data_IF_160311116202
#
_entry.id   IF_160311116202
#
_cell.length_a   1.000
_cell.length_b   1.000
_cell.length_c   1.000
_cell.angle_alpha   90.00
_cell.angle_beta   90.00
_cell.angle_gamma   90.00
#
_symmetry.space_group_name_H-M   'P 1'
#
loop_
_entity.id
_entity.type
_entity.pdbx_description
1 polymer ?
#
# COMPACT_ATOMS: atom_id res chain seq x y z
N UNK A 1 -2.79 15.89 -8.38
CA UNK A 1 -1.69 16.51 -7.12
C UNK A 1 -1.63 15.03 -6.87
N UNK A 2 -0.46 14.72 -7.40
CA UNK A 2 0.23 13.43 -7.58
C UNK A 2 0.63 13.22 -5.33
N UNK A 3 -0.08 12.49 -4.84
CA UNK A 3 0.29 12.40 -3.44
C UNK A 3 1.60 11.36 -3.60
N UNK A 4 2.55 11.17 -3.96
CA UNK A 4 3.75 10.69 -4.27
C UNK A 4 4.01 9.83 -2.90
N UNK A 5 3.68 8.39 -2.60
CA UNK A 5 3.76 7.57 -1.60
C UNK A 5 5.77 7.30 -1.58
N UNK A 6 5.79 8.11 -0.03
CA UNK A 6 7.53 7.69 0.27
C UNK A 6 7.63 6.34 0.09
N UNK A 7 8.57 5.61 -0.55
CA UNK A 7 9.09 4.18 -0.20
C UNK A 7 9.67 4.09 0.95
N UNK A 8 8.95 3.21 2.08
CA UNK A 8 9.76 3.16 3.53
C UNK A 8 10.93 1.99 3.85
N UNK A 9 11.28 1.42 2.28
CA UNK A 9 12.39 0.95 2.82
C UNK A 9 13.89 1.67 2.02
N UNK A 10 13.49 2.51 0.92
CA UNK A 10 14.53 3.17 0.22
C UNK A 10 14.36 4.79 -0.09
N UNK A 11 13.46 5.10 0.38
CA UNK A 11 12.91 6.62 0.59
C UNK A 11 12.47 7.08 -0.96
N UNK A 12 12.37 6.27 -1.92
CA UNK A 12 11.83 7.04 -3.56
C UNK A 12 10.34 6.92 -3.27
N UNK A 13 10.66 8.35 -3.84
CA UNK A 13 9.43 9.35 -4.29
C UNK A 13 8.61 9.14 -5.20
N UNK A 14 7.40 8.44 -5.62
CA UNK A 14 7.30 8.50 -6.90
C UNK A 14 5.91 7.20 -6.89
N UNK A 15 5.42 7.16 -7.86
CA UNK A 15 4.10 6.21 -8.86
C UNK A 15 4.98 4.50 -8.01
N UNK A 16 4.06 3.82 -7.48
CA UNK A 16 4.61 2.37 -6.79
C UNK A 16 3.27 1.47 -8.29
N UNK A 17 4.26 0.35 -8.35
CA UNK A 17 3.69 -0.57 -9.33
C UNK A 17 2.65 -1.12 -8.43
N UNK A 18 1.41 -1.26 -8.82
CA UNK A 18 0.27 -2.28 -8.79
C UNK A 18 0.49 -3.81 -9.11
N UNK A 19 0.69 -4.49 -8.16
CA UNK A 19 0.93 -6.13 -8.59
C UNK A 19 -0.17 -6.31 -8.23
N UNK A 20 -1.16 -6.11 -7.10
CA UNK A 20 -2.46 -6.80 -7.06
C UNK A 20 -3.35 -6.16 -6.19
N UNK A 21 -4.61 -6.19 -6.38
CA UNK A 21 -5.97 -5.72 -5.76
C UNK A 21 -6.53 -7.27 -4.89
N UNK A 22 -7.07 -6.79 -3.79
CA UNK A 22 -8.16 -7.32 -3.43
C UNK A 22 -9.37 -7.12 -2.44
N UNK A 23 -10.24 -7.18 -2.55
CA UNK A 23 -11.36 -6.90 -1.34
C UNK A 23 -11.31 -7.53 -0.39
N UNK A 24 -10.81 -6.90 1.07
CA UNK A 24 -10.37 -7.58 2.26
C UNK A 24 -11.63 -6.98 3.55
N UNK A 25 -13.20 -7.81 3.57
CA UNK A 25 -13.61 -7.01 4.00
C UNK A 25 -14.68 -5.89 3.46
N UNK A 26 -14.87 -4.77 4.19
CA UNK A 26 -15.19 -3.43 3.87
C UNK A 26 -13.64 -2.25 2.72
N UNK A 27 -12.44 -3.29 3.27
CA UNK A 27 -10.81 -2.27 2.67
C UNK A 27 -10.67 -3.22 1.58
N UNK A 28 -10.67 -1.96 0.51
CA UNK A 28 -9.76 -2.79 -0.68
C UNK A 28 -8.59 -2.35 0.01
N UNK A 29 -7.71 -3.48 -1.10
CA UNK A 29 -6.42 -3.61 -0.50
C UNK A 29 -5.44 -3.65 -1.54
N UNK A 30 -4.39 -2.66 -1.74
CA UNK A 30 -3.96 -2.87 -3.03
C UNK A 30 -2.39 -2.97 -2.71
N UNK A 31 -1.72 -3.99 -3.02
CA UNK A 31 -0.70 -4.43 -3.28
C UNK A 31 0.67 -3.72 -4.21
N UNK A 32 1.30 -2.50 -3.61
CA UNK A 32 2.33 -2.33 -4.11
C UNK A 32 3.76 -2.08 -4.19
N UNK A 33 4.40 -2.40 -5.25
CA UNK A 33 5.53 -2.57 -5.52
C UNK A 33 6.85 -1.24 -5.81
N UNK A 34 7.61 -1.03 -5.07
CA UNK A 34 8.68 -0.36 -5.47
C UNK A 34 9.08 -0.65 -6.61
N UNK A 35 9.85 0.02 -7.69
CA UNK A 35 10.26 -0.32 -8.93
C UNK A 35 11.93 -0.17 -8.16
N UNK A 36 12.66 0.55 -7.30
CA UNK A 36 13.53 0.86 -7.34
C UNK A 36 14.65 -0.04 -6.16
N UNK A 37 13.47 -0.74 -5.26
CA UNK A 37 13.61 -1.64 -4.27
C UNK A 37 13.00 -3.07 -4.11
N UNK A 38 12.38 -3.09 -5.03
CA UNK A 38 11.23 -3.94 -4.90
C UNK A 38 10.43 -4.65 -3.67
N UNK A 39 10.66 -3.36 -2.80
CA UNK A 39 9.74 -3.41 -1.37
C UNK A 39 8.54 -3.29 -1.86
N UNK A 40 7.81 -4.65 -0.99
CA UNK A 40 5.97 -4.37 -1.06
C UNK A 40 5.52 -3.82 -0.12
N UNK A 41 4.38 -3.20 -0.14
CA UNK A 41 3.70 -2.29 0.61
C UNK A 41 2.00 -2.89 -0.10
N UNK A 42 1.38 -2.82 1.29
CA UNK A 42 -0.24 -2.83 1.29
C UNK A 42 -0.80 -1.55 1.64
N UNK A 43 -1.35 -1.20 0.56
CA UNK A 43 -2.50 0.24 0.56
C UNK A 43 -4.05 -0.58 0.93
N UNK A 44 -4.05 -0.14 2.30
CA UNK A 44 -6.09 -0.28 2.51
C UNK A 44 -6.27 0.69 3.14
N UNK A 45 -7.67 0.74 1.47
CA UNK A 45 -8.21 2.24 1.48
C UNK A 45 -9.97 1.77 1.39
N UNK A 46 -10.40 2.45 2.21
CA UNK A 46 -12.19 1.73 2.20
C UNK A 46 -13.12 3.02 3.34
N UNK A 47 -14.18 2.36 2.68
CA UNK A 47 -15.36 2.92 4.11
C UNK A 47 -15.94 1.92 5.36
N UNK A 48 -16.13 1.76 5.85
CA UNK A 48 -15.75 0.89 6.98
C UNK A 48 -18.10 1.00 7.55
N UNK A 49 -18.75 0.08 8.22
CA UNK A 49 -19.85 0.70 8.11
C UNK A 49 -19.87 1.20 9.36
N UNK A 50 -19.83 1.78 10.23
CA UNK A 50 -19.70 3.03 10.79
C UNK A 50 -19.30 4.89 10.22
N UNK A 51 -19.29 4.34 8.65
CA UNK A 51 -19.25 5.59 7.95
C UNK A 51 -17.73 5.96 7.80
N UNK A 52 -16.87 5.53 8.51
CA UNK A 52 -15.25 5.79 8.81
C UNK A 52 -14.76 5.77 7.32
N UNK A 53 -14.48 6.62 6.72
CA UNK A 53 -13.04 6.24 5.78
C UNK A 53 -12.06 5.47 6.25
N UNK A 54 -11.00 4.96 6.05
CA UNK A 54 -10.07 4.61 6.07
C UNK A 54 -8.65 4.28 5.08
N UNK A 55 -7.74 5.01 4.90
CA UNK A 55 -6.91 5.05 3.96
C UNK A 55 -5.28 5.43 5.05
N UNK A 56 -4.15 3.93 4.82
CA UNK A 56 -3.00 3.97 5.34
C UNK A 56 -2.75 2.75 4.52
N UNK A 57 -1.16 2.96 4.81
CA UNK A 57 -0.31 2.36 4.22
C UNK A 57 0.46 1.05 5.30
N UNK A 58 0.65 -0.29 4.90
CA UNK A 58 1.65 -1.41 5.70
C UNK A 58 2.71 -1.84 4.69
N UNK A 59 3.97 -1.74 5.84
CA UNK A 59 4.47 -2.21 5.31
C UNK A 59 4.76 -4.02 5.07
N UNK A 60 4.74 -4.95 4.03
CA UNK A 60 5.27 -6.38 4.34
C UNK A 60 6.49 -6.52 3.79
N UNK A 61 6.71 -6.75 5.57
CA UNK A 61 8.20 -6.97 5.91
C UNK A 61 8.83 -8.03 5.72
N UNK A 62 9.70 -8.08 4.73
CA UNK A 62 10.56 -9.39 4.29
C UNK A 62 10.04 -10.37 5.37
N UNK A 63 9.69 -11.39 5.25
CA UNK A 63 9.48 -13.00 6.47
C UNK A 63 11.11 -13.40 6.01
N UNK A 64 11.87 -13.04 7.59
CA UNK A 64 13.25 -14.01 7.45
C UNK A 64 12.99 -15.29 7.52
N UNK A 65 13.55 -16.00 6.45
CA UNK A 65 13.69 -17.34 6.08
C UNK A 65 14.73 -17.90 7.26
#
# INVERSE_FOLDING_TARGET
>A
MGSGLKCPYCGFEGEFQKIKQWKMRWYTVEMLECPKCHGRVNHYYGTTPTGKKSDFYFRIGRRKK
#
